data_IF_276747456210
#
_entry.id   IF_276747456210
#
_cell.length_a   1.000
_cell.length_b   1.000
_cell.length_c   1.000
_cell.angle_alpha   90.00
_cell.angle_beta   90.00
_cell.angle_gamma   90.00
#
_symmetry.space_group_name_H-M   'P 1'
#
loop_
_entity.id
_entity.type
_entity.pdbx_description
1 polymer ?
#
# COMPACT_ATOMS: atom_id res chain seq x y z
N UNK A 1 1.63 -4.53 6.89
CA UNK A 1 2.03 -5.64 6.33
C UNK A 1 1.99 -6.37 4.35
N UNK A 2 0.67 -5.81 4.25
CA UNK A 2 0.27 -6.27 2.47
C UNK A 2 1.36 -5.21 1.36
N UNK A 3 1.42 -3.95 2.19
CA UNK A 3 2.32 -2.84 1.19
C UNK A 3 3.98 -3.03 1.40
N UNK A 4 4.70 -3.64 2.17
CA UNK A 4 5.90 -4.04 2.64
C UNK A 4 5.98 -5.70 2.11
N UNK A 5 4.89 -6.42 2.24
CA UNK A 5 4.90 -7.73 1.04
C UNK A 5 5.28 -7.51 0.04
N UNK A 6 4.74 -6.71 -0.88
CA UNK A 6 4.43 -6.50 -1.88
C UNK A 6 5.50 -5.30 -3.01
N UNK A 7 6.48 -4.50 -2.16
CA UNK A 7 7.34 -3.69 -1.96
C UNK A 7 6.42 -2.85 -2.91
N UNK A 8 5.34 -2.11 -2.43
CA UNK A 8 4.76 -1.19 -3.01
C UNK A 8 4.19 0.04 -1.75
N UNK A 9 3.91 1.02 -2.05
CA UNK A 9 3.41 1.98 -0.81
C UNK A 9 2.12 1.76 -0.38
N UNK A 10 1.80 2.22 1.03
CA UNK A 10 0.73 1.95 1.50
C UNK A 10 -0.44 2.87 0.82
N UNK A 11 -0.35 4.20 0.32
CA UNK A 11 -1.13 5.01 -0.81
C UNK A 11 -1.41 3.77 -1.83
N UNK A 12 -0.58 3.23 -2.32
CA UNK A 12 -0.46 2.50 -3.37
C UNK A 12 -1.94 1.42 -3.65
N UNK A 13 -1.65 0.47 -2.08
CA UNK A 13 -2.52 -0.60 -1.73
C UNK A 13 -4.07 -0.04 -1.79
N UNK A 14 -3.94 1.14 -0.99
CA UNK A 14 -5.07 2.38 -0.30
C UNK A 14 -5.61 2.31 -1.56
N UNK A 15 -5.41 2.87 -2.66
CA UNK A 15 -5.43 3.18 -4.08
C UNK A 15 -6.50 1.90 -4.66
N UNK A 16 -5.99 0.64 -4.86
CA UNK A 16 -6.55 -0.22 -5.54
C UNK A 16 -8.00 -0.93 -4.28
N UNK A 17 -7.47 -0.53 -3.05
CA UNK A 17 -8.85 -0.76 -2.32
C UNK A 17 -9.91 0.09 -2.79
N UNK A 18 -9.50 1.41 -2.62
CA UNK A 18 -10.98 2.38 -2.73
C UNK A 18 -11.18 2.20 -4.48
N UNK A 19 -10.14 1.54 -5.50
CA UNK A 19 -10.95 1.31 -6.70
C UNK A 19 -11.44 -0.19 -6.98
N UNK A 20 -11.63 -0.57 -5.95
CA UNK A 20 -12.53 -2.07 -6.28
C UNK A 20 -10.95 -3.01 -6.78
N UNK A 21 -10.55 -3.16 -6.75
CA UNK A 21 -8.93 -3.72 -7.21
C UNK A 21 -8.89 -4.82 -6.69
N UNK A 22 -8.54 -4.45 -5.65
CA UNK A 22 -8.58 -5.59 -4.67
C UNK A 22 -9.93 -5.27 -3.12
N UNK A 23 -10.47 -6.24 -2.39
CA UNK A 23 -11.82 -6.13 -1.63
C UNK A 23 -11.21 -6.76 -0.47
N UNK A 24 -11.40 -6.15 0.76
CA UNK A 24 -11.23 -7.01 2.09
C UNK A 24 -12.43 -7.96 2.68
N UNK A 25 -11.91 -8.84 3.51
CA UNK A 25 -12.87 -9.73 3.72
C UNK A 25 -13.43 -9.19 4.53
N UNK A 26 -12.91 -8.52 5.42
CA UNK A 26 -12.94 -7.80 6.74
C UNK A 26 -12.29 -6.45 7.05
N UNK A 27 -13.28 -5.83 7.48
CA UNK A 27 -12.52 -4.01 8.03
C UNK A 27 -13.15 -3.85 9.12
N UNK A 28 -11.34 -3.68 9.99
CA UNK A 28 -11.12 -3.53 11.61
C UNK A 28 -10.71 -2.48 12.23
N UNK A 29 -11.18 -1.75 12.50
CA UNK A 29 -10.60 -0.10 12.73
C UNK A 29 -9.89 0.67 11.89
N UNK A 30 -10.48 0.47 10.70
CA UNK A 30 -10.30 0.92 9.25
C UNK A 30 -8.97 -0.10 8.30
N UNK A 31 -8.84 -0.96 9.05
CA UNK A 31 -7.45 -1.86 8.77
C UNK A 31 -8.26 -2.61 7.68
N UNK A 32 -8.31 -3.05 6.97
CA UNK A 32 -8.35 -4.10 5.68
C UNK A 32 -7.64 -5.35 5.59
N UNK A 33 -8.79 -6.23 6.27
CA UNK A 33 -8.01 -8.04 5.97
C UNK A 33 -8.56 -8.25 4.78
N UNK A 34 -7.09 -9.04 4.10
CA UNK A 34 -7.09 -9.60 2.44
C UNK A 34 -6.81 -11.42 2.51
N UNK A 35 -7.95 -11.93 2.03
CA UNK A 35 -7.64 -13.09 1.87
C UNK A 35 -6.36 -13.66 0.86
N UNK A 36 -5.91 -14.82 0.31
CA UNK A 36 -4.91 -15.28 0.10
C UNK A 36 -5.52 -14.83 -1.38
N UNK A 37 -6.76 -14.95 -2.24
CA UNK A 37 -7.19 -14.70 -3.25
C UNK A 37 -6.84 -12.90 -3.68
N UNK A 38 -6.96 -12.27 -2.64
CA UNK A 38 -6.88 -10.54 -2.42
C UNK A 38 -5.26 -10.54 -2.94
N UNK A 39 -4.36 -11.13 -2.02
CA UNK A 39 -3.02 -10.94 -1.62
C UNK A 39 -2.69 -10.92 -3.00
N UNK A 40 -3.09 -12.54 -3.52
CA UNK A 40 -2.70 -13.20 -4.76
C UNK A 40 -2.68 -11.86 -6.02
N UNK A 41 -4.10 -11.57 -5.78
CA UNK A 41 -4.44 -10.35 -6.95
C UNK A 41 -3.34 -9.07 -6.96
N UNK A 42 -3.03 -8.09 -5.82
CA UNK A 42 -2.72 -7.34 -5.08
C UNK A 42 -0.86 -7.92 -5.43
N UNK A 43 -0.24 -8.95 -5.57
CA UNK A 43 1.10 -9.15 -5.88
C UNK A 43 1.24 -9.19 -7.59
N UNK A 44 0.07 -9.12 -8.38
CA UNK A 44 0.06 -9.29 -10.05
C UNK A 44 0.04 -8.07 -9.94
N UNK A 45 -0.69 -7.13 -9.28
CA UNK A 45 -0.56 -5.62 -9.69
C UNK A 45 0.25 -4.92 -9.30
N UNK A 46 1.08 -5.45 -8.38
CA UNK A 46 2.56 -5.07 -8.21
C UNK A 46 3.59 -5.48 -8.30
N UNK A 47 3.39 -6.39 -9.32
CA UNK A 47 4.38 -6.92 -10.93
C UNK A 47 4.50 -5.97 -11.56
N UNK A 48 3.01 -5.61 -12.41
CA UNK A 48 2.79 -4.83 -13.47
C UNK A 48 3.28 -3.40 -12.95
N UNK A 49 3.20 -2.55 -12.05
CA UNK A 49 3.99 -1.87 -11.11
C UNK A 49 5.77 -1.37 -11.35
N UNK A 50 6.10 -3.04 -11.18
CA UNK A 50 7.63 -3.30 -10.91
C UNK A 50 8.03 -3.10 -12.70
N UNK A 51 6.93 -3.51 -13.52
CA UNK A 51 7.53 -3.69 -14.73
C UNK A 51 7.31 -2.20 -15.60
N UNK A 52 7.05 -0.75 -14.80
CA UNK A 52 7.34 0.06 -14.91
C UNK A 52 5.64 0.70 -16.13
N UNK A 53 4.49 0.01 -15.53
CA UNK A 53 2.54 0.28 -16.00
C UNK A 53 2.39 1.33 -14.96
N UNK A 54 2.02 2.80 -15.24
CA UNK A 54 1.32 3.37 -14.13
C UNK A 54 0.38 2.71 -13.72
N UNK A 55 -0.23 3.18 -12.57
CA UNK A 55 -1.58 2.44 -11.92
C UNK A 55 -2.81 3.54 -12.65
N UNK A 56 -2.91 4.36 -13.19
CA UNK A 56 -3.56 4.58 -13.76
C UNK A 56 -3.59 4.09 -15.40
N UNK A 57 -2.76 3.46 -15.95
CA UNK A 57 -2.36 3.00 -17.01
C UNK A 57 -3.02 1.37 -17.14
N UNK A 58 -2.57 0.98 -15.45
CA UNK A 58 -3.30 -0.75 -15.11
C UNK A 58 -4.68 -0.59 -15.17
N UNK A 59 -5.30 0.80 -14.35
CA UNK A 59 -6.85 0.97 -14.17
C UNK A 59 -7.46 1.05 -15.57
N UNK A 60 -7.02 1.52 -16.39
CA UNK A 60 -7.47 1.82 -17.92
C UNK A 60 -7.52 0.54 -18.46
N UNK A 61 -6.33 -0.32 -18.92
CA UNK A 61 -6.44 -1.67 -19.25
C UNK A 61 -7.54 -2.56 -18.71
N UNK A 62 -7.65 -2.41 -17.26
CA UNK A 62 -8.71 -3.26 -16.80
C UNK A 62 -9.93 -2.77 -16.98
N UNK A 63 -10.41 -1.89 -17.29
CA UNK A 63 -11.77 -1.06 -17.30
C UNK A 63 -11.81 -1.43 -18.86
N UNK A 64 -10.97 -1.45 -20.00
CA UNK A 64 -11.15 -2.12 -21.31
C UNK A 64 -11.13 -3.63 -20.98
N UNK A 65 -10.89 -4.30 -20.32
CA UNK A 65 -10.56 -5.66 -20.04
C UNK A 65 -12.37 -6.34 -19.70
N UNK A 66 -12.87 -5.55 -18.64
CA UNK A 66 -14.33 -5.68 -18.33
C UNK A 66 -15.08 -5.37 -19.00
N UNK A 67 -14.86 -4.66 -20.40
CA UNK A 67 -16.04 -4.54 -21.56
C UNK A 67 -15.97 -5.69 -22.50
N UNK A 68 -14.55 -6.08 -22.66
CA UNK A 68 -14.53 -7.57 -22.99
C UNK A 68 -15.15 -9.12 -22.78
N UNK A 69 -15.25 -8.80 -20.96
CA UNK A 69 -15.65 -9.70 -20.13
C UNK A 69 -16.42 -9.32 -19.55
N UNK A 70 -17.52 -9.36 -19.92
CA UNK A 70 -19.08 -8.71 -19.03
C UNK A 70 -18.93 -9.58 -17.67
N UNK A 71 -19.31 -10.97 -17.97
CA UNK A 71 -19.36 -11.60 -16.96
C UNK A 71 -17.93 -11.97 -16.42
N UNK A 72 -17.03 -11.21 -16.56
CA UNK A 72 -15.74 -11.36 -14.94
C UNK A 72 -15.74 -10.05 -14.38
N UNK A 73 -16.28 -9.94 -13.49
CA UNK A 73 -15.83 -7.94 -12.44
C UNK A 73 -14.81 -8.32 -12.66
N UNK A 74 -13.75 -9.67 -11.88
CA UNK A 74 -12.51 -9.76 -11.57
C UNK A 74 -11.46 -10.34 -12.38
N UNK A 75 -11.22 -9.35 -13.53
CA UNK A 75 -10.34 -10.29 -14.94
C UNK A 75 -8.49 -10.52 -14.29
N UNK A 76 -8.16 -9.88 -13.14
CA UNK A 76 -7.20 -10.07 -12.67
C UNK A 76 -7.23 -11.49 -11.54
N UNK A 77 -8.37 -11.31 -10.83
CA UNK A 77 -8.05 -12.99 -10.18
C UNK A 77 -8.85 -13.99 -10.48
N UNK A 78 -9.48 -13.73 -11.66
CA UNK A 78 -10.01 -15.23 -11.78
C UNK A 78 -9.83 -15.10 -13.43
N UNK A 79 -8.82 -14.58 -14.32
CA UNK A 79 -8.07 -15.17 -15.17
C UNK A 79 -6.52 -15.29 -15.34
N UNK A 80 -5.69 -16.37 -15.87
CA UNK A 80 -4.72 -16.85 -16.15
C UNK A 80 -4.07 -15.59 -16.53
N UNK A 81 -3.77 -14.35 -16.18
CA UNK A 81 -2.98 -13.14 -16.72
C UNK A 81 -1.79 -13.50 -16.70
N UNK A 82 -1.40 -13.39 -17.97
CA UNK A 82 0.03 -13.30 -18.14
C UNK A 82 0.71 -12.08 -18.15
N UNK A 83 1.74 -11.61 -17.13
CA UNK A 83 2.47 -10.63 -17.26
C UNK A 83 3.49 -10.58 -18.08
N UNK A 84 3.58 -9.88 -19.36
CA UNK A 84 4.70 -9.88 -20.56
C UNK A 84 5.37 -8.50 -20.22
N UNK A 85 6.12 -8.16 -19.61
CA UNK A 85 6.70 -6.53 -19.20
C UNK A 85 5.34 -5.87 -19.27
N UNK A 86 5.37 -4.93 -19.50
CA UNK A 86 4.17 -3.71 -19.49
C UNK A 86 2.53 -4.00 -20.24
N UNK A 87 2.82 -5.38 -20.50
CA UNK A 87 1.41 -6.15 -21.10
C UNK A 87 1.15 -6.62 -20.28
N UNK A 88 -0.52 -6.65 -20.45
CA UNK A 88 -1.50 -7.93 -19.65
C UNK A 88 -2.46 -8.82 -20.36
N UNK A 89 -1.65 -9.93 -20.79
CA UNK A 89 -2.44 -10.81 -21.34
C UNK A 89 -2.93 -11.98 -21.10
N UNK A 90 -4.75 -12.14 -21.53
CA UNK A 90 -5.21 -13.12 -20.94
C UNK A 90 -4.96 -14.74 -21.60
N UNK A 91 -4.96 -15.47 -20.66
CA UNK A 91 -4.73 -17.10 -21.15
C UNK A 91 -6.47 -17.59 -21.33
N UNK A 92 -6.64 -18.33 -22.38
CA UNK A 92 -7.79 -18.76 -22.53
C UNK A 92 -7.37 -20.33 -23.63
N UNK A 93 -8.20 -21.36 -22.86
CA UNK A 93 -8.27 -22.52 -23.80
C UNK A 93 -6.86 -23.09 -24.77
N UNK A 94 -7.23 -21.93 -25.61
CA UNK A 94 -6.44 -22.01 -27.38
C UNK A 94 -5.78 -20.70 -27.38
N UNK A 95 -5.47 -20.10 -26.74
CA UNK A 95 -4.39 -18.49 -26.94
C UNK A 95 -4.06 -17.62 -26.03
N UNK A 96 -3.43 -16.80 -26.41
CA UNK A 96 -3.23 -15.67 -25.48
C UNK A 96 -3.78 -14.49 -26.01
N UNK A 97 -4.79 -13.14 -25.33
CA UNK A 97 -5.90 -12.36 -25.82
C UNK A 97 -5.26 -11.15 -25.15
N UNK A 98 -5.27 -9.84 -26.13
CA UNK A 98 -4.48 -8.62 -25.89
C UNK A 98 -6.10 -8.03 -24.78
N UNK A 99 -6.01 -6.71 -24.22
CA UNK A 99 -7.03 -5.81 -23.69
C UNK A 99 -7.70 -5.20 -24.90
N UNK A 100 -6.84 -5.25 -26.07
CA UNK A 100 -7.82 -4.96 -27.69
C UNK A 100 -8.46 -5.92 -27.97
N UNK A 101 -8.55 -7.00 -27.35
CA UNK A 101 -9.36 -8.05 -28.17
C UNK A 101 -8.79 -9.24 -28.92
N UNK A 102 -7.73 -8.73 -29.27
CA UNK A 102 -6.75 -9.97 -30.16
C UNK A 102 -6.02 -11.32 -29.71
N UNK A 103 -6.27 -11.93 -30.72
CA UNK A 103 -5.54 -13.59 -30.27
C UNK A 103 -4.27 -13.31 -31.06
N UNK A 104 -3.41 -13.43 -29.93
CA UNK A 104 -1.96 -13.91 -30.22
C UNK A 104 -1.46 -15.38 -30.40
N UNK A 105 -1.68 -15.34 -32.23
CA UNK A 105 -0.59 -16.77 -32.32
C UNK A 105 0.78 -16.37 -32.76
N UNK A 106 1.37 -16.90 -31.70
CA UNK A 106 3.24 -17.24 -32.19
C UNK A 106 3.10 -17.09 -33.68
N UNK A 107 4.33 -16.11 -34.03
CA UNK A 107 4.91 -16.52 -35.12
C UNK A 107 6.10 -15.24 -34.69
N UNK A 108 6.98 -16.10 -35.06
CA UNK A 108 8.27 -15.53 -35.15
C UNK A 108 7.98 -14.31 -36.70
N UNK A 109 8.80 -12.71 -36.35
CA UNK A 109 9.15 -12.19 -37.43
C UNK A 109 8.81 -11.55 -38.18
N UNK A 110 8.12 -10.28 -38.38
CA UNK A 110 8.63 -9.41 -39.05
C UNK A 110 7.21 -8.52 -39.10
N UNK A 111 8.48 -6.85 -39.44
CA UNK A 111 7.96 -5.51 -39.10
C UNK A 111 6.52 -5.30 -40.15
N UNK A 112 5.58 -4.24 -39.96
CA UNK A 112 5.24 -3.18 -40.93
C UNK A 112 4.80 -1.81 -39.98
N UNK A 113 5.17 -0.61 -40.43
CA UNK A 113 4.62 0.39 -39.79
C UNK A 113 2.64 0.65 -40.29
N UNK A 114 1.84 1.80 -39.37
CA UNK A 114 1.17 2.83 -40.24
C UNK A 114 1.15 3.54 -39.57
N UNK A 115 1.49 4.98 -39.80
CA UNK A 115 1.32 6.73 -39.90
C UNK A 115 0.17 6.93 -40.46
N UNK A 116 -1.00 7.15 -40.06
CA UNK A 116 -2.01 8.44 -40.75
C UNK A 116 -2.07 9.67 -39.80
N UNK A 117 -1.74 11.05 -40.16
CA UNK A 117 -1.75 12.35 -39.92
C UNK A 117 -3.37 12.74 -39.86
N UNK A 118 -4.02 13.51 -38.84
CA UNK A 118 -4.90 14.35 -38.56
C UNK A 118 -4.86 15.63 -38.54
N UNK A 119 -4.61 16.61 -39.52
CA UNK A 119 -4.51 18.52 -39.04
C UNK A 119 -5.30 19.18 -37.74
N UNK A 120 -4.04 19.81 -36.87
CA UNK A 120 -4.58 20.42 -35.95
C UNK A 120 -5.38 21.99 -36.64
N UNK A 121 -6.80 21.71 -36.36
CA UNK A 121 -7.70 23.36 -36.53
C UNK A 121 -7.78 24.22 -35.43
N UNK A 122 -6.55 25.32 -36.05
CA UNK A 122 -6.73 26.34 -34.49
C UNK A 122 -8.00 26.96 -34.39
N UNK A 123 -8.13 26.76 -33.14
CA UNK A 123 -9.43 27.73 -32.56
C UNK A 123 -8.38 28.46 -31.24
N UNK A 124 -9.09 29.74 -32.08
CA UNK A 124 -8.84 31.19 -31.28
C UNK A 124 -9.21 31.21 -29.85
N UNK A 125 -8.46 30.93 -28.91
CA UNK A 125 -9.18 30.87 -27.48
C UNK A 125 -9.28 32.42 -26.87
N UNK A 126 -10.20 33.20 -26.84
CA UNK A 126 -10.30 34.12 -25.95
C UNK A 126 -9.43 34.16 -24.04
N UNK A 127 -8.58 34.60 -24.63
CA UNK A 127 -8.06 34.73 -22.70
C UNK A 127 -9.10 35.07 -21.65
N UNK A 128 -10.04 35.61 -21.67
CA UNK A 128 -11.48 35.78 -21.31
C UNK A 128 -12.04 34.49 -20.55
N UNK A 129 -12.35 33.31 -21.82
CA UNK A 129 -12.74 32.34 -21.52
C UNK A 129 -12.25 31.24 -20.11
N UNK A 130 -10.61 31.60 -20.62
CA UNK A 130 -9.58 30.56 -19.70
C UNK A 130 -9.41 31.37 -18.32
N UNK A 131 -10.07 32.13 -17.52
CA UNK A 131 -9.99 32.87 -16.60
C UNK A 131 -11.31 32.34 -15.88
N UNK A 132 -12.91 32.21 -16.20
CA UNK A 132 -13.79 31.39 -15.69
C UNK A 132 -13.84 30.32 -15.62
N UNK A 133 -13.08 29.53 -16.44
CA UNK A 133 -12.99 27.99 -16.39
C UNK A 133 -11.77 27.59 -15.71
N UNK A 134 -11.09 28.44 -14.46
CA UNK A 134 -10.20 27.35 -13.43
C UNK A 134 -10.95 26.46 -12.53
N UNK A 135 -11.32 25.55 -13.35
CA UNK A 135 -11.39 24.32 -12.30
C UNK A 135 -10.97 24.79 -10.51
N UNK A 136 -12.06 24.84 -9.33
CA UNK A 136 -11.23 25.05 -8.45
C UNK A 136 -10.52 23.68 -7.99
N UNK A 137 -9.51 23.66 -8.10
CA UNK A 137 -9.06 22.24 -7.56
C UNK A 137 -9.35 22.04 -6.34
N UNK A 138 -9.94 20.75 -6.05
CA UNK A 138 -10.55 20.82 -4.78
C UNK A 138 -9.76 19.60 -3.63
N UNK A 139 -9.52 20.35 -2.23
CA UNK A 139 -8.93 19.51 -1.45
C UNK A 139 -8.84 17.79 -1.81
N UNK A 140 -9.56 17.09 -2.53
CA UNK A 140 -9.91 15.79 -2.87
C UNK A 140 -9.17 15.98 -4.22
N UNK A 141 -8.99 16.95 -5.31
CA UNK A 141 -8.11 16.65 -6.09
C UNK A 141 -6.74 16.62 -5.77
N UNK A 142 -6.83 17.36 -5.00
CA UNK A 142 -5.38 17.47 -4.24
C UNK A 142 -4.77 16.14 -3.57
N UNK A 143 -5.50 15.81 -2.84
CA UNK A 143 -5.06 14.40 -1.97
C UNK A 143 -5.31 13.38 -3.48
N UNK A 144 -5.61 13.52 -4.25
CA UNK A 144 -5.64 12.16 -5.16
C UNK A 144 -4.06 12.57 -5.96
N UNK A 145 -3.95 13.62 -6.60
CA UNK A 145 -2.65 14.18 -7.03
C UNK A 145 -1.40 13.58 -6.44
N UNK A 146 -1.96 13.64 -4.82
CA UNK A 146 -0.89 13.63 -4.07
C UNK A 146 0.05 12.43 -4.70
N UNK A 147 -1.19 11.34 -4.36
CA UNK A 147 -1.12 9.83 -4.39
C UNK A 147 -0.58 9.32 -5.60
N UNK A 148 -1.06 10.42 -6.67
CA UNK A 148 -0.35 10.02 -8.11
C UNK A 148 1.55 10.11 -8.03
N UNK A 149 1.84 11.49 -7.31
CA UNK A 149 2.77 12.10 -7.23
C UNK A 149 3.88 10.51 -6.12
N UNK A 150 3.41 10.40 -5.42
CA UNK A 150 4.03 8.83 -4.89
C UNK A 150 4.29 7.62 -5.42
N UNK A 151 2.96 7.50 -6.12
CA UNK A 151 3.49 6.12 -7.07
C UNK A 151 4.27 6.41 -8.05
N UNK A 152 4.69 7.53 -8.78
CA UNK A 152 5.72 8.45 -9.55
C UNK A 152 7.21 8.33 -8.62
N UNK A 153 7.20 8.24 -7.36
CA UNK A 153 8.71 7.97 -6.06
C UNK A 153 9.04 9.69 -6.32
N UNK A 154 7.89 11.02 -6.60
CA UNK A 154 8.27 12.01 -6.53
C UNK A 154 7.52 12.72 -4.91
N UNK A 155 8.45 12.13 -3.91
CA UNK A 155 8.20 12.40 -2.70
C UNK A 155 7.98 13.31 -1.81
N UNK A 156 8.78 14.45 -2.19
CA UNK A 156 8.67 16.03 -2.20
C UNK A 156 7.38 17.00 -2.79
N UNK A 157 7.51 16.30 -3.94
CA UNK A 157 6.41 16.69 -4.43
C UNK A 157 4.92 16.64 -3.46
N UNK A 158 4.54 14.87 -3.36
CA UNK A 158 3.39 14.80 -2.84
C UNK A 158 3.36 14.78 -1.24
N UNK A 159 4.35 15.82 -0.76
CA UNK A 159 4.17 16.01 0.52
C UNK A 159 3.71 17.20 0.92
N UNK A 160 4.42 18.10 -0.71
CA UNK A 160 3.40 19.60 -0.57
C UNK A 160 1.85 19.72 -1.38
N UNK A 161 1.87 18.39 -2.14
CA UNK A 161 0.29 18.39 -2.12
C UNK A 161 -0.30 18.07 -1.24
N UNK A 162 -0.15 16.86 -0.33
CA UNK A 162 -0.92 17.03 0.82
C UNK A 162 -0.95 17.83 1.93
N UNK A 163 0.29 19.12 2.35
CA UNK A 163 0.58 20.04 3.05
C UNK A 163 -0.77 20.93 2.26
N UNK A 164 -0.82 21.16 1.01
CA UNK A 164 -2.34 22.06 0.33
C UNK A 164 -3.50 21.51 0.33
N UNK A 165 -3.33 20.21 -0.05
CA UNK A 165 -4.64 19.74 0.42
C UNK A 165 -5.06 20.11 2.27
N UNK A 166 -4.66 20.06 3.42
CA UNK A 166 -4.61 19.98 4.28
C UNK A 166 -4.60 21.95 4.88
N UNK A 167 -4.39 23.04 3.69
CA UNK A 167 -4.65 24.17 4.06
C UNK A 167 -5.64 24.63 3.72
N UNK A 168 -6.50 23.88 2.57
CA UNK A 168 -7.27 24.18 1.98
C UNK A 168 -8.63 23.24 2.45
N UNK A 169 -8.34 22.24 3.16
CA UNK A 169 -9.77 21.55 3.44
C UNK A 169 -9.72 21.56 5.23
N UNK A 170 -8.66 22.19 5.40
CA UNK A 170 -8.28 21.73 6.90
C UNK A 170 -7.68 20.26 7.65
N UNK A 171 -7.46 20.64 8.77
CA UNK A 171 -6.82 19.69 9.67
C UNK A 171 -8.15 18.09 9.19
N UNK A 172 -7.60 16.67 8.64
CA UNK A 172 -7.61 15.88 8.66
C UNK A 172 -6.79 14.43 9.09
N UNK A 173 -7.57 13.39 9.35
CA UNK A 173 -6.53 12.72 9.94
C UNK A 173 -5.85 11.58 8.92
N UNK A 174 -7.02 11.26 8.15
CA UNK A 174 -6.44 10.35 6.93
C UNK A 174 -5.14 11.55 6.44
N UNK A 175 -5.21 12.65 5.91
CA UNK A 175 -4.33 13.23 5.13
C UNK A 175 -2.92 13.62 5.88
N UNK A 176 -3.39 13.61 7.56
CA UNK A 176 -1.96 13.84 7.98
C UNK A 176 -1.68 12.42 8.45
N UNK A 177 -1.88 11.16 8.04
CA UNK A 177 -1.45 10.19 8.36
C UNK A 177 -0.84 9.77 6.93
N UNK A 178 -1.40 10.17 5.72
CA UNK A 178 -1.06 9.99 4.15
C UNK A 178 0.34 10.95 4.29
N UNK A 179 0.39 12.14 4.57
CA UNK A 179 1.58 13.26 4.64
C UNK A 179 2.62 12.60 5.56
N UNK A 180 2.24 11.94 6.62
CA UNK A 180 3.15 11.06 7.82
C UNK A 180 4.25 10.42 6.82
N UNK A 181 3.58 9.37 6.21
CA UNK A 181 3.73 8.06 5.37
C UNK A 181 4.76 8.38 4.61
N UNK A 182 4.27 9.85 3.43
CA UNK A 182 5.29 10.42 2.90
C UNK A 182 7.13 11.04 3.49
N UNK A 183 6.34 11.71 4.39
CA UNK A 183 7.62 12.06 5.00
C UNK A 183 9.01 11.06 5.84
N UNK A 184 8.06 9.91 6.76
CA UNK A 184 8.62 8.91 6.81
C UNK A 184 9.59 8.09 5.39
N UNK A 185 8.84 8.11 4.64
CA UNK A 185 10.05 7.55 3.66
C UNK A 185 10.64 8.22 2.79
N UNK A 186 10.61 9.78 3.06
CA UNK A 186 11.89 11.04 3.24
C UNK A 186 13.04 10.82 3.42
N UNK A 187 12.51 10.26 4.78
CA UNK A 187 13.49 10.13 6.25
C UNK A 187 13.73 11.40 7.14
N UNK A 188 12.48 11.82 7.11
CA UNK A 188 12.03 13.24 7.85
C UNK A 188 11.42 12.29 9.27
N UNK A 189 11.37 11.58 10.03
CA UNK A 189 10.89 10.83 11.13
C UNK A 189 10.25 12.12 11.93
N UNK A 190 11.25 13.33 11.99
CA UNK A 190 10.56 14.27 13.19
C UNK A 190 9.60 15.28 12.79
N UNK A 191 9.23 14.99 10.81
CA UNK A 191 8.17 15.49 10.88
C UNK A 191 6.90 14.52 10.57
N UNK A 192 7.33 13.63 10.00
CA UNK A 192 6.27 12.28 9.87
C UNK A 192 5.21 12.07 11.64
N UNK A 193 6.76 12.23 13.13
CA UNK A 193 5.99 12.00 13.97
C UNK A 193 5.12 12.53 14.45
N UNK A 194 5.16 13.78 14.38
CA UNK A 194 4.43 15.09 14.43
C UNK A 194 3.19 14.86 13.69
N UNK A 195 3.03 14.60 12.68
CA UNK A 195 1.65 14.47 11.49
C UNK A 195 0.60 13.10 12.16
N UNK A 196 1.52 11.77 12.72
CA UNK A 196 1.46 10.85 13.13
C UNK A 196 -0.31 11.17 14.19
N UNK A 197 1.11 12.08 15.33
CA UNK A 197 0.20 12.63 16.41
C UNK A 197 -0.71 13.54 16.07
N UNK A 198 -0.84 14.15 14.97
CA UNK A 198 -2.02 14.91 14.73
C UNK A 198 -3.02 14.00 14.56
N UNK A 199 -2.73 12.93 13.40
CA UNK A 199 -4.02 11.66 13.01
C UNK A 199 -4.00 11.51 14.48
N UNK A 200 -3.33 10.75 15.03
CA UNK A 200 -4.21 10.45 16.40
C UNK A 200 -5.18 11.38 16.99
N UNK A 201 -4.61 12.57 17.13
CA UNK A 201 -5.49 13.69 18.23
C UNK A 201 -6.85 13.71 17.42
N UNK A 202 -6.60 13.96 16.50
CA UNK A 202 -7.89 14.23 15.45
C UNK A 202 -8.65 12.97 15.40
N UNK A 203 -7.93 11.84 15.61
CA UNK A 203 -8.86 10.53 15.50
C UNK A 203 -8.30 9.33 16.59
N UNK A 204 -8.78 9.09 17.73
CA UNK A 204 -8.12 8.42 18.88
C UNK A 204 -8.29 7.03 18.49
N UNK A 205 -9.31 6.64 17.26
CA UNK A 205 -9.30 5.40 16.97
C UNK A 205 -8.21 4.79 15.77
N UNK A 206 -7.79 5.92 15.37
CA UNK A 206 -6.69 5.92 14.43
C UNK A 206 -5.48 4.53 14.70
N UNK A 207 -5.39 3.57 14.51
CA UNK A 207 -5.17 2.37 15.33
C UNK A 207 -3.67 2.75 14.48
N UNK A 208 -3.67 2.23 13.43
CA UNK A 208 -2.68 2.81 11.90
C UNK A 208 -1.64 3.77 12.45
N UNK A 209 -2.23 4.45 12.71
CA UNK A 209 -1.57 6.05 12.81
C UNK A 209 -0.44 5.75 14.39
N UNK A 210 -0.93 5.06 15.32
CA UNK A 210 -0.11 4.53 16.27
C UNK A 210 0.76 3.55 16.68
N UNK A 211 0.48 2.79 15.46
CA UNK A 211 1.31 1.30 15.21
C UNK A 211 2.69 2.04 14.04
N UNK A 212 2.36 2.81 13.53
CA UNK A 212 3.72 3.65 12.46
C UNK A 212 4.13 4.64 13.01
N UNK A 213 4.10 5.59 14.51
CA UNK A 213 4.36 6.54 15.71
C UNK A 213 4.88 5.46 16.34
N UNK A 214 4.70 4.09 16.74
CA UNK A 214 5.42 3.72 17.44
C UNK A 214 6.83 3.00 16.42
N UNK A 215 6.69 2.49 15.32
CA UNK A 215 8.12 2.03 14.26
C UNK A 215 8.68 3.09 14.42
N UNK A 216 8.17 4.70 14.12
CA UNK A 216 9.51 6.18 14.06
C UNK A 216 9.66 6.43 15.63
N UNK A 217 9.22 5.95 16.77
CA UNK A 217 9.50 5.91 17.58
C UNK A 217 11.13 5.22 18.24
N UNK A 218 10.72 3.52 17.67
CA UNK A 218 11.60 2.51 17.66
C UNK A 218 12.85 3.22 16.88
N UNK A 219 13.01 3.70 16.06
CA UNK A 219 13.63 3.85 14.81
C UNK A 219 14.52 4.97 15.38
N UNK A 220 13.94 5.96 15.95
CA UNK A 220 14.65 7.53 16.57
C UNK A 220 15.00 6.99 17.86
N UNK A 221 15.08 6.00 18.36
CA UNK A 221 16.25 5.22 19.65
C UNK A 221 15.22 5.72 21.05
N UNK A 222 13.61 5.25 20.86
CA UNK A 222 12.90 5.79 22.16
C UNK A 222 12.09 4.57 22.25
N UNK A 223 12.56 3.62 22.93
CA UNK A 223 12.13 1.83 22.74
C UNK A 223 10.89 2.22 23.73
N UNK A 224 10.88 2.49 24.79
CA UNK A 224 10.11 2.75 25.89
C UNK A 224 8.60 3.48 25.65
N UNK A 225 8.83 4.27 24.73
CA UNK A 225 7.71 5.34 23.67
C UNK A 225 6.93 4.23 22.76
N UNK A 226 7.91 3.62 22.28
CA UNK A 226 7.35 2.57 20.84
C UNK A 226 6.61 1.83 21.86
N UNK A 227 7.27 0.63 22.62
CA UNK A 227 6.07 0.13 23.38
C UNK A 227 4.90 0.79 24.13
N UNK A 228 4.60 2.00 24.79
CA UNK A 228 3.59 2.90 24.92
C UNK A 228 2.79 2.67 23.40
N UNK A 229 3.41 3.04 22.92
CA UNK A 229 2.26 3.28 21.13
C UNK A 229 1.83 1.80 20.82
N UNK A 230 2.70 1.10 20.63
CA UNK A 230 2.34 -0.15 20.25
C UNK A 230 1.20 -1.03 21.13
N UNK A 231 1.81 -0.69 22.88
CA UNK A 231 0.67 -1.17 23.23
C UNK A 231 -1.26 -0.07 24.01
N UNK A 232 -0.78 1.04 23.28
CA UNK A 232 -1.51 1.40 22.44
C UNK A 232 -3.02 1.36 21.65
N UNK A 233 -1.70 1.11 20.70
CA UNK A 233 -2.99 0.35 19.52
C UNK A 233 -3.36 -1.04 19.71
N UNK A 234 -2.69 -1.88 20.57
CA UNK A 234 -3.32 -3.38 20.98
C UNK A 234 -4.78 -2.63 21.99
N UNK A 235 -4.59 -2.13 22.43
CA UNK A 235 -6.09 -1.80 23.33
C UNK A 235 -6.98 -1.13 22.66
N UNK A 236 -7.21 -0.53 21.42
CA UNK A 236 -8.21 -0.16 20.34
C UNK A 236 -8.45 -1.55 19.84
N UNK A 237 -7.15 -2.57 18.78
CA UNK A 237 -7.19 -3.28 18.43
C UNK A 237 -6.13 -4.23 19.02
N UNK A 238 -6.98 -5.23 19.46
CA UNK A 238 -6.06 -6.70 20.21
C UNK A 238 -4.90 -7.57 18.94
N UNK A 239 -6.10 -7.89 18.26
CA UNK A 239 -6.29 -9.04 16.87
C UNK A 239 -5.16 -8.25 15.94
N UNK A 240 -4.18 -7.28 16.08
CA UNK A 240 -3.50 -6.44 15.11
C UNK A 240 -1.66 -7.01 15.02
N UNK A 241 -2.00 -8.40 14.12
CA UNK A 241 -0.73 -8.47 14.09
C UNK A 241 1.18 -8.34 14.01
N UNK A 242 0.54 -6.93 12.79
CA UNK A 242 2.09 -6.02 12.62
C UNK A 242 2.27 -5.57 14.05
N UNK A 243 1.34 -5.33 15.13
CA UNK A 243 2.09 -4.64 16.27
C UNK A 243 1.89 -5.53 17.28
N UNK A 244 1.88 -6.44 17.34
CA UNK A 244 2.39 -8.14 17.45
C UNK A 244 3.96 -7.83 17.45
N UNK A 245 4.08 -8.20 16.03
CA UNK A 245 5.32 -8.67 15.30
C UNK A 245 6.08 -6.99 15.81
N UNK A 246 5.81 -6.09 15.83
CA UNK A 246 6.53 -4.98 15.71
C UNK A 246 7.15 -4.98 17.83
N UNK A 247 6.37 -4.91 18.53
CA UNK A 247 6.50 -5.25 19.65
C UNK A 247 7.05 -6.63 20.79
N UNK A 248 7.25 -7.24 19.75
CA UNK A 248 7.49 -8.51 20.26
C UNK A 248 9.15 -8.32 19.79
N UNK A 249 9.52 -7.93 18.51
CA UNK A 249 10.87 -7.35 18.15
C UNK A 249 11.85 -6.37 19.32
N UNK A 250 10.71 -5.70 19.74
CA UNK A 250 11.50 -4.31 20.74
C UNK A 250 11.22 -5.07 22.00
N UNK A 251 10.80 -5.82 22.33
CA UNK A 251 11.08 -6.18 23.92
C UNK A 251 12.30 -7.50 23.57
N UNK A 252 12.38 -8.38 22.95
CA UNK A 252 13.92 -9.29 22.47
C UNK A 252 14.43 -8.21 22.50
N UNK A 253 15.25 -7.33 21.75
CA UNK A 253 16.20 -6.34 21.12
C UNK A 253 16.49 -5.57 22.70
N UNK A 254 15.43 -5.72 23.79
CA UNK A 254 15.65 -4.96 25.09
C UNK A 254 15.80 -6.05 26.63
N UNK A 255 15.83 -7.15 26.04
CA UNK A 255 15.78 -8.43 26.91
C UNK A 255 14.35 -8.52 27.78
N UNK A 256 13.58 -8.45 27.32
CA UNK A 256 12.51 -8.61 27.85
C UNK A 256 11.24 -9.78 27.26
N UNK A 257 12.12 -10.87 27.10
CA UNK A 257 12.17 -11.92 26.69
C UNK A 257 10.76 -12.79 26.77
N UNK A 258 10.26 -12.74 28.02
CA UNK A 258 9.13 -13.39 28.45
C UNK A 258 7.68 -12.74 28.29
N UNK A 259 7.58 -11.34 27.97
CA UNK A 259 6.77 -10.29 27.49
C UNK A 259 6.66 -10.73 25.91
N UNK A 260 8.44 -10.93 25.44
CA UNK A 260 8.14 -10.79 23.61
C UNK A 260 7.64 -12.51 23.20
N UNK A 261 7.73 -13.55 23.69
CA UNK A 261 7.05 -14.49 23.79
C UNK A 261 5.63 -14.69 23.62
N UNK A 262 4.73 -14.07 24.43
CA UNK A 262 3.76 -13.88 24.44
C UNK A 262 3.39 -12.73 22.95
N UNK A 263 3.90 -11.79 22.90
CA UNK A 263 3.57 -10.94 21.22
C UNK A 263 3.79 -11.97 20.20
N UNK A 264 4.82 -12.85 20.19
CA UNK A 264 5.83 -13.61 19.17
C UNK A 264 4.16 -14.40 18.69
N UNK A 265 3.90 -15.58 19.95
CA UNK A 265 2.42 -16.59 19.67
C UNK A 265 1.87 -15.81 19.40
N UNK A 266 1.27 -14.27 19.57
CA UNK A 266 -0.32 -14.50 19.00
C UNK A 266 0.15 -13.49 17.73
N UNK A 267 1.23 -12.93 17.45
CA UNK A 267 1.62 -12.87 16.02
C UNK A 267 1.52 -14.14 15.38
N UNK A 268 1.82 -15.62 15.50
CA UNK A 268 2.27 -16.38 14.74
C UNK A 268 0.45 -17.10 14.63
N UNK A 269 -0.34 -16.60 16.32
CA UNK A 269 -1.61 -17.51 15.36
C UNK A 269 -2.49 -16.59 14.76
N UNK A 270 -2.23 -15.44 14.51
CA UNK A 270 -3.10 -13.98 13.84
C UNK A 270 -2.46 -13.98 12.09
N UNK A 271 -1.33 -14.65 11.95
CA UNK A 271 -0.68 -14.28 10.40
C UNK A 271 0.14 -15.74 10.60
N UNK A 272 -0.13 -16.62 10.53
CA UNK A 272 0.59 -18.04 10.43
C UNK A 272 0.89 -18.41 8.83
N UNK A 273 0.63 -17.60 7.90
CA UNK A 273 1.30 -17.64 6.58
C UNK A 273 2.45 -16.15 6.32
N UNK A 274 2.56 -15.28 7.11
CA UNK A 274 3.01 -14.03 6.83
C UNK A 274 4.40 -14.35 6.74
N UNK A 275 5.33 -13.88 5.94
CA UNK A 275 6.64 -13.86 5.34
C UNK A 275 7.71 -13.64 6.65
N UNK A 276 7.63 -12.94 7.80
CA UNK A 276 7.71 -13.14 9.21
C UNK A 276 7.44 -14.19 9.92
N UNK A 277 6.96 -15.11 9.73
CA UNK A 277 6.56 -16.54 10.66
C UNK A 277 7.43 -17.06 10.72
N UNK A 278 8.59 -17.29 9.92
CA UNK A 278 9.62 -17.99 10.13
C UNK A 278 10.68 -16.86 11.38
N UNK A 279 10.40 -15.84 11.40
CA UNK A 279 11.38 -15.00 12.25
C UNK A 279 10.84 -15.19 13.59
N UNK A 280 9.34 -15.24 14.01
CA UNK A 280 8.87 -15.29 14.90
C UNK A 280 9.18 -17.27 15.32
N UNK A 281 9.19 -17.99 14.62
CA UNK A 281 8.78 -19.21 14.96
C UNK A 281 10.51 -19.75 15.27
N UNK A 282 11.97 -18.45 14.97
CA UNK A 282 12.63 -18.94 14.99
C UNK A 282 13.08 -18.52 16.71
N UNK A 283 12.38 -17.56 16.91
CA UNK A 283 12.48 -16.08 17.92
C UNK A 283 11.75 -17.32 19.57
N UNK A 284 10.62 -17.88 19.15
CA UNK A 284 10.37 -18.54 20.12
C UNK A 284 11.27 -20.19 20.70
N UNK A 285 11.70 -21.26 19.06
CA UNK A 285 12.83 -22.06 18.99
C UNK A 285 14.04 -21.64 20.19
N UNK A 286 14.57 -20.56 19.91
CA UNK A 286 15.58 -20.06 20.82
C UNK A 286 14.90 -20.09 22.08
N UNK A 287 15.34 -20.88 23.01
CA UNK A 287 15.33 -21.17 24.60
C UNK A 287 16.60 -20.79 24.91
N UNK A 288 16.74 -19.60 25.67
CA UNK A 288 18.25 -19.31 26.11
C UNK A 288 18.71 -20.79 27.45
N UNK A 289 19.62 -21.51 26.63
CA UNK A 289 20.09 -22.74 27.14
C UNK A 289 20.40 -21.91 28.66
N UNK A 290 19.68 -21.73 29.60
CA UNK A 290 20.02 -21.47 31.31
C UNK A 290 19.24 -21.60 32.00
N UNK A 291 19.08 -22.69 32.60
CA UNK A 291 18.83 -23.00 34.08
C UNK A 291 19.44 -24.65 33.96
N UNK A 292 20.28 -25.26 33.64
CA UNK A 292 20.39 -26.58 34.18
C UNK A 292 21.92 -26.65 34.26
N UNK A 293 22.55 -25.86 34.72
CA UNK A 293 24.06 -25.35 35.23
C UNK A 293 24.09 -24.88 36.76
N UNK A 294 23.18 -25.52 37.23
CA UNK A 294 23.04 -25.75 39.06
C UNK A 294 23.46 -27.04 39.47
N UNK A 295 24.25 -27.52 39.08
CA UNK A 295 24.59 -29.04 39.17
C UNK A 295 25.68 -29.11 40.38
N UNK A 296 24.35 -29.60 41.62
CA UNK A 296 25.46 -30.39 42.46
C UNK A 296 26.34 -30.40 43.62
#
# INVERSE_FOLDING_TARGET
MLAKLLDVSVATVRRWHRRKLIVPVREVHRLPYFDFQEVATARRLAQLLAAGASPVAIEKKLAELSRYLPDVERPIAQLSVIIEGKQLLLRQDEGLIEPSGQMRIDFDAIESQHVTSDEPQQQIISIQDQLEQRELVTPEDMIEYAGQLEDERQLEAAAEMYRAALAAGGPAPEVSFQLAEVLYRMGDLTAARERYYMAIELDEDYVEARANLGCVLAETGQPELAIAAFRGALQHHNDYPDVHYHLARILDDHDLQEDAEIHWKSFLDLAPDSPWADEARQRLAYEPELAAEYDS
#
